data_IF_017892034682
#
_entry.id   IF_017892034682
#
_cell.length_a   1.000
_cell.length_b   1.000
_cell.length_c   1.000
_cell.angle_alpha   90.00
_cell.angle_beta   90.00
_cell.angle_gamma   90.00
#
_symmetry.space_group_name_H-M   'P 1'
#
loop_
_entity.id
_entity.type
_entity.pdbx_description
1 polymer ?
#
# COMPACT_ATOMS: atom_id res chain seq x y z
N UNK A 1 1.05 -11.52 58.96
CA UNK A 1 2.12 -11.22 57.56
C UNK A 1 1.37 -10.82 56.75
N UNK A 2 -0.08 -11.35 56.27
CA UNK A 2 -0.45 -10.90 54.86
C UNK A 2 -0.69 -9.32 54.34
N UNK A 3 -0.74 -8.59 55.19
CA UNK A 3 -1.14 -7.41 54.98
C UNK A 3 0.21 -6.57 53.68
N UNK A 4 1.40 -6.50 53.89
CA UNK A 4 2.18 -5.90 52.99
C UNK A 4 2.16 -6.99 51.75
N UNK A 5 1.70 -8.14 51.45
CA UNK A 5 1.44 -9.09 50.03
C UNK A 5 0.37 -8.77 49.35
N UNK A 6 -1.14 -8.50 50.43
CA UNK A 6 -2.34 -7.83 49.75
C UNK A 6 -1.88 -6.38 49.16
N UNK A 7 -1.08 -4.96 49.66
CA UNK A 7 -0.77 -3.71 48.98
C UNK A 7 0.10 -4.34 47.80
N UNK A 8 1.06 -5.01 47.70
CA UNK A 8 2.00 -5.56 46.49
C UNK A 8 0.28 -6.49 45.63
N UNK A 9 -0.01 -6.60 45.69
CA UNK A 9 -0.80 -7.50 44.75
C UNK A 9 -1.63 -6.02 44.14
N UNK A 10 -2.72 -5.05 45.07
CA UNK A 10 -3.01 -4.36 44.29
C UNK A 10 -2.38 -3.14 43.51
N UNK A 11 -1.12 -2.97 44.35
CA UNK A 11 -0.07 -2.32 43.34
C UNK A 11 0.16 -2.86 41.73
N UNK A 12 0.48 -4.10 41.55
CA UNK A 12 0.85 -5.15 40.80
C UNK A 12 -0.66 -5.26 39.60
N UNK A 13 -1.73 -5.06 39.93
CA UNK A 13 -3.09 -4.66 39.34
C UNK A 13 -3.32 -3.51 38.60
N UNK A 14 -3.21 -2.97 39.36
CA UNK A 14 -3.06 -1.24 38.88
C UNK A 14 -1.81 -0.78 38.00
N UNK A 15 -0.65 -1.38 38.28
CA UNK A 15 0.03 -0.73 36.69
C UNK A 15 -0.13 -1.50 36.26
N UNK A 16 -0.59 -2.89 36.26
CA UNK A 16 -1.05 -3.90 34.20
C UNK A 16 -2.26 -3.34 33.94
N UNK A 17 -3.12 -2.89 34.69
CA UNK A 17 -4.39 -2.24 34.37
C UNK A 17 -3.86 -0.41 33.70
N UNK A 18 -3.24 -0.03 34.63
CA UNK A 18 -2.69 1.15 33.86
C UNK A 18 -1.88 1.07 32.26
N UNK A 19 -1.04 -0.15 32.18
CA UNK A 19 -0.27 -0.33 31.17
C UNK A 19 -1.05 -0.56 30.28
N UNK A 20 -2.09 -1.36 30.57
CA UNK A 20 -3.65 -2.36 29.71
C UNK A 20 -3.87 -0.54 28.67
N UNK A 21 -4.52 0.62 29.70
CA UNK A 21 -4.96 1.34 29.44
C UNK A 21 -4.49 2.45 28.18
N UNK A 22 -2.93 2.06 28.84
CA UNK A 22 -2.01 3.15 27.75
C UNK A 22 -1.51 2.57 26.18
N UNK A 23 -1.23 1.14 26.51
CA UNK A 23 -1.85 0.40 25.40
C UNK A 23 -2.88 0.48 24.34
N UNK A 24 -4.67 0.85 25.41
CA UNK A 24 -5.28 0.96 24.33
C UNK A 24 -5.74 2.07 24.00
N UNK A 25 -5.60 3.46 24.05
CA UNK A 25 -5.08 4.38 23.87
C UNK A 25 -4.68 4.55 22.86
N UNK A 26 -2.97 4.05 22.55
CA UNK A 26 -2.47 4.58 21.75
C UNK A 26 -3.17 3.71 20.61
N UNK A 27 -3.15 2.36 20.73
CA UNK A 27 -4.08 1.69 19.81
C UNK A 27 -5.02 2.72 18.87
N UNK A 28 -6.06 3.43 19.92
CA UNK A 28 -7.21 4.20 19.49
C UNK A 28 -6.77 5.11 18.88
N UNK A 29 -5.41 6.13 18.90
CA UNK A 29 -5.06 7.13 18.24
C UNK A 29 -4.44 7.05 16.96
N UNK A 30 -3.94 5.64 17.34
CA UNK A 30 -3.49 5.24 15.75
C UNK A 30 -4.33 4.86 15.09
N UNK A 31 -5.28 4.10 15.06
CA UNK A 31 -6.13 3.39 14.08
C UNK A 31 -7.36 4.87 13.75
N UNK A 32 -7.27 6.27 14.78
CA UNK A 32 -7.97 7.30 14.20
C UNK A 32 -7.37 8.22 13.05
N UNK A 33 -5.98 7.94 13.79
CA UNK A 33 -4.92 9.04 11.88
C UNK A 33 -4.81 7.63 11.41
N UNK A 34 -5.24 6.48 11.31
CA UNK A 34 -5.23 5.77 10.26
C UNK A 34 -6.33 5.96 9.51
N UNK A 35 -7.96 5.65 9.96
CA UNK A 35 -9.17 6.42 9.57
C UNK A 35 -9.15 7.66 8.20
N UNK A 36 -8.16 8.28 9.18
CA UNK A 36 -8.08 9.79 8.42
C UNK A 36 -7.25 9.98 7.45
N UNK A 37 -6.49 8.97 7.00
CA UNK A 37 -5.50 9.01 6.13
C UNK A 37 -6.11 7.69 4.84
N UNK A 38 -6.67 7.02 5.16
CA UNK A 38 -7.86 6.68 4.64
C UNK A 38 -8.76 6.98 3.65
N UNK A 39 -9.49 8.17 4.18
CA UNK A 39 -10.71 9.55 4.05
C UNK A 39 -10.10 10.39 3.07
N UNK A 40 -8.75 10.37 3.52
CA UNK A 40 -7.43 11.63 2.65
C UNK A 40 -7.17 10.76 1.08
N UNK A 41 -6.84 9.50 0.89
CA UNK A 41 -6.54 8.88 0.19
C UNK A 41 -7.52 8.50 -1.03
N UNK A 42 -8.76 8.45 -0.35
CA UNK A 42 -9.76 8.36 -0.68
C UNK A 42 -10.35 9.60 -1.73
N UNK A 43 -10.40 10.47 -0.72
CA UNK A 43 -9.99 12.18 -1.31
C UNK A 43 -9.63 12.36 -2.50
N UNK A 44 -8.44 11.58 -2.88
CA UNK A 44 -7.27 12.00 -3.66
C UNK A 44 -7.99 10.85 -4.97
N UNK A 45 -8.03 9.68 -4.32
CA UNK A 45 -8.39 8.88 -5.69
C UNK A 45 -9.27 9.33 -6.65
N UNK A 46 -10.57 9.77 -6.05
CA UNK A 46 -11.74 9.61 -6.98
C UNK A 46 -11.29 10.84 -8.08
N UNK A 47 -10.98 12.40 -7.70
CA UNK A 47 -10.37 13.36 -8.59
C UNK A 47 -9.35 12.97 -9.68
N UNK A 48 -8.50 11.94 -9.27
CA UNK A 48 -7.40 12.13 -9.86
C UNK A 48 -7.94 10.35 -11.06
N UNK A 49 -8.69 9.71 -10.89
CA UNK A 49 -9.30 8.72 -11.75
C UNK A 49 -10.18 9.66 -13.04
N UNK A 50 -10.91 10.48 -12.09
CA UNK A 50 -11.57 11.44 -13.36
C UNK A 50 -10.29 12.15 -13.72
N UNK A 51 -9.63 12.73 -13.70
CA UNK A 51 -8.66 13.22 -14.24
C UNK A 51 -7.80 12.78 -15.32
N UNK A 52 -7.59 11.36 -15.00
CA UNK A 52 -7.05 10.17 -15.91
C UNK A 52 -8.10 10.33 -17.08
N UNK A 53 -9.27 10.26 -16.74
CA UNK A 53 -10.37 9.88 -17.71
C UNK A 53 -10.09 11.06 -18.62
N UNK A 54 -10.86 12.43 -18.15
CA UNK A 54 -10.19 13.31 -19.29
C UNK A 54 -8.97 13.96 -19.71
N UNK A 55 -7.94 13.16 -19.28
CA UNK A 55 -6.61 13.07 -19.89
C UNK A 55 -6.60 12.69 -21.37
N UNK A 56 -6.97 11.72 -20.95
CA UNK A 56 -7.22 10.12 -22.27
C UNK A 56 -8.03 10.49 -22.86
N UNK A 57 -9.71 11.66 -23.21
CA UNK A 57 -10.11 12.10 -24.02
C UNK A 57 -9.35 12.93 -24.57
N UNK A 58 -8.54 13.94 -24.34
CA UNK A 58 -7.46 15.12 -25.22
C UNK A 58 -6.52 14.10 -26.17
N UNK A 59 -6.53 12.77 -25.95
CA UNK A 59 -5.26 12.46 -26.95
C UNK A 59 -5.54 11.94 -27.89
N UNK A 60 -5.47 12.54 -28.54
CA UNK A 60 -6.02 12.89 -30.07
C UNK A 60 -5.33 12.21 -31.15
N UNK A 61 -3.99 12.25 -31.07
CA UNK A 61 -3.03 11.53 -31.92
C UNK A 61 -2.86 10.05 -32.00
N UNK A 62 -3.26 9.20 -32.88
CA UNK A 62 -3.91 7.91 -33.09
C UNK A 62 -2.98 7.13 -33.02
N UNK A 63 -1.39 6.89 -32.76
CA UNK A 63 0.08 6.50 -32.19
C UNK A 63 -0.07 6.62 -30.60
N UNK A 64 -0.50 7.73 -30.07
CA UNK A 64 -0.29 7.91 -28.72
C UNK A 64 -1.92 7.74 -27.97
N UNK A 65 -2.96 7.46 -29.16
CA UNK A 65 -3.85 7.14 -28.43
C UNK A 65 -4.02 5.57 -28.13
N UNK A 66 -3.47 4.99 -29.04
CA UNK A 66 -2.96 3.16 -28.40
C UNK A 66 -2.43 3.17 -27.61
N UNK A 67 -1.27 3.47 -27.36
CA UNK A 67 -0.59 3.32 -26.23
C UNK A 67 -1.23 4.00 -24.95
N UNK A 68 -2.02 5.26 -25.06
CA UNK A 68 -2.71 5.26 -23.87
C UNK A 68 -4.36 4.60 -23.65
N UNK A 69 -4.43 4.04 -24.56
CA UNK A 69 -5.72 2.97 -23.83
C UNK A 69 -5.29 1.60 -23.43
N UNK A 70 -3.92 1.03 -23.58
CA UNK A 70 -2.76 -0.14 -23.08
C UNK A 70 -2.68 0.59 -21.82
N UNK A 71 -1.93 1.90 -21.38
CA UNK A 71 -1.67 2.27 -20.04
C UNK A 71 -2.87 1.94 -19.49
N UNK A 72 -4.33 2.57 -19.60
CA UNK A 72 -5.26 2.31 -19.05
C UNK A 72 -5.96 0.86 -18.73
N UNK A 73 -5.53 0.44 -19.51
CA UNK A 73 -5.62 -1.04 -19.01
C UNK A 73 -4.92 -1.73 -18.12
N UNK A 74 -3.29 -1.49 -18.57
CA UNK A 74 -2.31 -1.91 -17.58
C UNK A 74 -2.76 -1.94 -16.47
N UNK A 75 -2.62 0.23 -16.01
CA UNK A 75 -3.13 0.27 -14.62
C UNK A 75 -4.52 -0.14 -13.86
N UNK A 76 -5.85 -0.45 -14.74
CA UNK A 76 -7.21 -0.42 -14.29
C UNK A 76 -6.86 -2.12 -13.60
N UNK A 77 -6.18 -3.11 -14.54
CA UNK A 77 -6.17 -4.00 -14.05
C UNK A 77 -5.22 -4.39 -12.77
N UNK A 78 -3.82 -3.25 -12.57
CA UNK A 78 -3.26 -3.40 -11.67
C UNK A 78 -3.80 -3.34 -9.99
N UNK A 79 -4.35 -1.91 -10.33
CA UNK A 79 -5.32 -1.54 -9.50
C UNK A 79 -6.70 -2.50 -8.88
N UNK A 80 -7.48 -3.23 -9.99
CA UNK A 80 -8.03 -3.99 -9.34
C UNK A 80 -7.31 -5.39 -8.60
N UNK A 81 -6.43 -5.70 -8.94
CA UNK A 81 -5.91 -6.81 -8.99
C UNK A 81 -5.29 -6.63 -6.93
N UNK A 82 -4.82 -4.93 -6.98
CA UNK A 82 -4.57 -4.64 -5.85
C UNK A 82 -5.64 -4.31 -4.84
N UNK A 83 -7.21 -4.43 -5.30
CA UNK A 83 -8.16 -4.20 -4.43
C UNK A 83 -8.51 -5.98 -4.33
N UNK A 84 -8.18 -6.64 -4.74
CA UNK A 84 -8.54 -8.18 -4.29
C UNK A 84 -7.78 -8.64 -3.56
N UNK A 85 -6.38 -8.05 -3.47
CA UNK A 85 -5.55 -8.36 -2.39
C UNK A 85 -6.02 -7.41 -0.93
N UNK A 86 -6.71 -6.81 -1.14
CA UNK A 86 -7.19 -6.11 -0.01
C UNK A 86 -8.52 -6.69 0.55
N UNK A 87 -9.32 -7.20 -0.19
CA UNK A 87 -10.34 -7.74 0.08
C UNK A 87 -10.19 -9.24 0.62
N UNK A 88 -9.21 -10.15 0.24
CA UNK A 88 -8.85 -11.20 0.62
C UNK A 88 -8.15 -10.67 2.38
N UNK A 89 -7.02 -9.41 2.48
CA UNK A 89 -6.61 -9.24 3.63
C UNK A 89 -7.53 -9.32 4.69
N UNK A 90 -8.41 -8.69 4.43
CA UNK A 90 -10.00 -8.41 5.03
C UNK A 90 -10.13 -9.40 5.53
N UNK A 91 -10.86 -10.52 4.64
CA UNK A 91 -11.58 -11.65 4.64
C UNK A 91 -12.89 -11.44 5.17
N UNK A 92 -13.74 -12.42 5.99
CA UNK A 92 -14.77 -12.05 6.81
C UNK A 92 -14.66 -11.24 8.04
N UNK A 93 -13.68 -10.57 8.52
CA UNK A 93 -13.42 -10.15 9.29
C UNK A 93 -14.32 -8.09 9.44
N UNK A 94 -14.68 -7.89 10.31
CA UNK A 94 -15.80 -6.95 10.81
C UNK A 94 -15.00 -5.81 10.67
N UNK A 95 -14.71 -4.76 9.93
CA UNK A 95 -13.51 -3.91 9.88
C UNK A 95 -13.25 -2.85 11.02
N UNK A 96 -14.55 -3.34 11.84
CA UNK A 96 -14.67 -2.34 13.03
C UNK A 96 -13.82 -3.30 14.21
N UNK A 97 -13.33 -4.61 14.16
CA UNK A 97 -12.53 -5.31 14.57
C UNK A 97 -11.20 -4.79 15.11
N UNK A 98 -10.47 -4.24 15.65
CA UNK A 98 -9.38 -3.29 16.33
C UNK A 98 -8.67 -4.62 16.24
N UNK A 99 -8.66 -5.84 17.60
CA UNK A 99 -8.14 -6.20 17.44
C UNK A 99 -6.95 -7.73 16.48
N UNK A 100 -8.32 -7.54 15.26
CA UNK A 100 -8.32 -8.55 13.99
C UNK A 100 -6.99 -7.21 12.93
N UNK A 101 -7.11 -5.94 13.34
CA UNK A 101 -6.74 -4.94 12.44
C UNK A 101 -5.43 -4.72 12.90
N UNK A 102 -4.90 -4.74 14.31
CA UNK A 102 -3.47 -4.76 15.00
C UNK A 102 -2.63 -5.83 14.43
N UNK A 103 -3.36 -7.43 14.44
CA UNK A 103 -2.45 -8.33 13.56
C UNK A 103 -1.28 -7.99 12.69
N UNK A 104 -0.63 -8.55 12.69
CA UNK A 104 0.69 -8.82 11.59
C UNK A 104 -0.18 -9.60 10.24
N UNK A 105 0.33 -8.64 9.14
CA UNK A 105 0.06 -9.62 7.40
C UNK A 105 0.88 -10.79 7.40
N UNK A 106 -0.32 -12.17 7.57
CA UNK A 106 0.67 -13.14 7.32
C UNK A 106 0.58 -13.56 5.57
N UNK A 107 -0.30 -12.79 5.06
CA UNK A 107 -0.27 -13.32 3.54
C UNK A 107 0.54 -13.08 2.81
N UNK A 108 1.73 -12.20 3.06
CA UNK A 108 2.70 -12.19 1.58
C UNK A 108 4.10 -13.42 2.02
N UNK A 109 3.82 -13.84 3.09
CA UNK A 109 5.44 -14.49 4.18
C UNK A 109 4.59 -15.83 4.80
N UNK A 110 5.71 -16.98 4.81
CA UNK A 110 5.52 -17.89 5.35
C UNK A 110 6.36 -17.90 6.39
N UNK A 111 6.98 -19.13 7.19
CA UNK A 111 7.84 -19.33 8.03
C UNK A 111 9.21 -19.30 7.49
N UNK A 112 9.16 -19.79 5.83
CA UNK A 112 10.76 -19.89 5.32
C UNK A 112 10.82 -18.87 3.66
N UNK A 113 10.05 -17.69 4.25
CA UNK A 113 10.32 -16.42 3.38
C UNK A 113 9.04 -16.04 2.80
N UNK A 114 8.78 -16.06 1.59
CA UNK A 114 7.91 -15.29 0.66
C UNK A 114 6.62 -16.35 0.30
N UNK A 115 5.52 -16.14 0.49
CA UNK A 115 4.16 -16.73 0.16
C UNK A 115 4.33 -16.88 -1.02
N UNK A 116 2.79 -17.65 -2.14
CA UNK A 116 2.61 -17.78 -2.92
C UNK A 116 2.39 -16.09 -3.73
N UNK A 117 1.15 -15.58 -2.80
CA UNK A 117 0.73 -14.36 -2.60
C UNK A 117 2.17 -13.04 -2.67
N UNK A 118 3.03 -13.37 -1.78
CA UNK A 118 4.26 -12.40 -2.06
C UNK A 118 5.33 -12.65 -3.12
N UNK A 119 4.86 -13.66 -3.73
CA UNK A 119 5.53 -13.77 -4.99
C UNK A 119 4.78 -13.36 -5.97
N UNK A 120 3.42 -13.73 -6.37
CA UNK A 120 2.73 -12.84 -7.48
C UNK A 120 2.61 -11.68 -7.34
N UNK A 121 2.46 -10.99 -5.97
CA UNK A 121 2.41 -9.15 -5.91
C UNK A 121 4.08 -8.71 -6.36
N UNK A 122 4.70 -9.71 -6.25
CA UNK A 122 5.91 -9.44 -6.58
C UNK A 122 6.30 -9.15 -8.14
N UNK A 123 5.89 -10.19 -8.60
CA UNK A 123 5.75 -10.89 -10.17
C UNK A 123 4.84 -9.32 -10.81
N UNK A 124 3.46 -9.59 -10.34
CA UNK A 124 2.65 -8.34 -11.07
C UNK A 124 2.98 -6.57 -10.87
N UNK A 125 3.86 -6.91 -9.76
CA UNK A 125 4.12 -5.31 -9.62
C UNK A 125 5.53 -5.05 -10.84
N UNK A 126 6.44 -6.05 -11.10
CA UNK A 126 7.08 -5.67 -11.92
C UNK A 126 6.46 -5.78 -13.76
N UNK A 127 6.08 -7.08 -13.27
CA UNK A 127 4.90 -6.84 -15.30
C UNK A 127 4.32 -5.76 -15.23
N UNK A 128 4.02 -4.81 -14.29
CA UNK A 128 3.02 -3.45 -14.59
C UNK A 128 4.43 -2.16 -14.77
N UNK A 129 5.46 -2.34 -14.14
CA UNK A 129 6.56 -1.35 -14.27
C UNK A 129 7.52 -1.92 -15.65
N UNK A 130 7.43 -2.77 -15.99
CA UNK A 130 8.31 -3.26 -17.67
C UNK A 130 7.35 -2.69 -18.64
N UNK A 131 6.01 -3.20 -18.23
CA UNK A 131 4.90 -2.84 -19.87
C UNK A 131 5.09 -1.44 -19.49
N UNK A 132 4.67 -0.68 -18.38
CA UNK A 132 5.16 1.04 -18.51
C UNK A 132 6.04 1.40 -19.20
N UNK A 133 7.36 1.14 -18.76
CA UNK A 133 8.08 1.46 -19.06
C UNK A 133 8.63 1.33 -21.12
N UNK A 134 8.18 -0.17 -21.34
CA UNK A 134 8.10 0.02 -22.63
C UNK A 134 6.97 0.77 -23.72
N UNK A 135 6.09 1.68 -22.97
CA UNK A 135 5.11 2.61 -23.41
C UNK A 135 5.58 3.89 -23.39
N UNK A 136 6.74 4.46 -22.39
CA UNK A 136 7.40 5.73 -22.61
C UNK A 136 8.53 5.91 -23.11
N UNK A 137 9.14 6.88 -23.76
CA UNK A 137 10.43 7.19 -24.54
C UNK A 137 11.26 7.74 -23.24
N UNK A 138 10.65 9.26 -22.89
CA UNK A 138 11.47 10.27 -21.39
C UNK A 138 12.27 9.46 -20.67
N UNK A 139 13.36 9.56 -20.39
CA UNK A 139 14.00 9.07 -19.01
C UNK A 139 13.80 9.61 -18.29
N UNK A 140 13.24 10.39 -17.73
CA UNK A 140 12.17 11.21 -16.66
C UNK A 140 11.20 10.45 -16.10
N UNK A 141 10.00 10.09 -17.05
CA UNK A 141 9.17 9.04 -16.67
C UNK A 141 9.24 7.63 -16.34
N UNK A 142 10.67 7.05 -17.34
CA UNK A 142 11.24 5.60 -16.60
C UNK A 142 11.72 5.65 -15.61
N UNK A 143 12.28 6.80 -14.73
CA UNK A 143 12.93 6.82 -13.37
C UNK A 143 11.84 7.14 -12.79
N UNK A 144 10.81 7.95 -13.23
CA UNK A 144 9.79 8.04 -12.08
C UNK A 144 8.99 6.60 -12.02
N UNK A 145 8.52 5.81 -12.84
CA UNK A 145 8.06 4.54 -13.27
C UNK A 145 9.20 3.50 -12.47
N UNK A 146 10.13 3.61 -12.42
CA UNK A 146 11.10 2.90 -12.09
C UNK A 146 10.84 2.61 -10.29
N UNK A 147 10.85 4.21 -9.64
CA UNK A 147 11.26 4.38 -8.27
C UNK A 147 9.77 4.19 -7.47
N UNK A 148 8.89 4.16 -8.21
CA UNK A 148 7.50 4.06 -7.86
C UNK A 148 6.68 2.44 -8.01
N UNK A 149 7.53 1.72 -8.78
CA UNK A 149 7.01 -0.02 -8.84
C UNK A 149 8.43 -0.40 -8.37
N UNK A 150 9.16 0.00 -7.99
CA UNK A 150 10.67 -1.21 -7.23
C UNK A 150 10.00 -2.31 -6.52
N UNK A 151 10.57 -3.27 -6.65
CA UNK A 151 10.58 -4.35 -5.89
C UNK A 151 11.76 -4.75 -5.17
N UNK A 152 13.24 -4.18 -5.73
CA UNK A 152 14.27 -5.03 -5.56
C UNK A 152 14.83 -4.68 -4.20
N UNK A 153 15.93 -5.15 -3.82
CA UNK A 153 16.67 -5.24 -2.95
C UNK A 153 16.67 -3.57 -2.13
N UNK A 154 16.08 -2.87 -0.88
CA UNK A 154 16.44 -1.58 -0.27
C UNK A 154 17.65 -1.81 0.59
N UNK A 155 18.02 -0.80 1.19
CA UNK A 155 18.76 -0.95 2.58
C UNK A 155 17.84 -0.33 3.68
N UNK A 156 17.62 -1.16 4.78
CA UNK A 156 16.66 -0.48 6.00
C UNK A 156 17.88 0.55 6.93
N UNK A 157 17.22 0.87 8.02
CA UNK A 157 17.94 1.90 8.63
C UNK A 157 19.36 1.41 9.20
N UNK A 158 19.78 0.12 9.55
CA UNK A 158 20.57 -0.33 9.63
C UNK A 158 22.13 -0.58 8.26
N UNK A 159 21.40 -0.24 7.46
CA UNK A 159 22.40 -0.13 6.15
C UNK A 159 22.17 -2.09 5.34
N UNK A 160 21.59 -2.62 5.57
CA UNK A 160 21.15 -4.33 5.46
C UNK A 160 20.36 -4.28 4.51
N UNK A 161 21.23 -5.23 3.24
CA UNK A 161 19.86 -5.18 2.41
C UNK A 161 19.23 -6.06 2.73
N UNK A 162 17.49 -5.74 2.49
CA UNK A 162 16.66 -6.30 2.76
C UNK A 162 15.38 -6.64 1.75
N UNK A 163 14.93 -7.18 1.37
CA UNK A 163 14.27 -7.33 0.27
C UNK A 163 13.00 -6.29 0.41
N UNK A 164 12.57 -5.90 -0.48
CA UNK A 164 11.66 -4.91 -0.36
C UNK A 164 10.01 -5.20 -0.01
N UNK A 165 9.61 -6.31 0.09
CA UNK A 165 8.44 -7.00 0.00
C UNK A 165 8.63 -6.85 1.94
N UNK A 166 9.47 -7.19 2.28
CA UNK A 166 9.70 -7.50 3.86
C UNK A 166 9.87 -5.87 4.25
N UNK A 167 10.73 -5.49 3.96
CA UNK A 167 10.44 -3.69 4.66
C UNK A 167 9.24 -2.94 4.73
N UNK A 168 8.06 -3.72 3.53
CA UNK A 168 7.47 -2.69 3.16
C UNK A 168 6.08 -3.40 3.92
N UNK A 169 6.05 -4.39 4.28
CA UNK A 169 4.96 -5.37 5.01
C UNK A 169 5.17 -6.74 5.68
N UNK A 170 6.44 -7.28 6.11
CA UNK A 170 6.84 -7.84 7.25
C UNK A 170 6.39 -7.27 8.54
N UNK A 171 5.36 -8.41 9.09
CA UNK A 171 5.11 -7.77 10.95
C UNK A 171 4.44 -6.42 10.95
N UNK A 172 3.98 -5.69 9.83
CA UNK A 172 3.05 -4.34 9.58
C UNK A 172 1.78 -5.36 9.95
N UNK A 173 1.11 -4.13 10.94
CA UNK A 173 -0.15 -4.27 11.12
C UNK A 173 -1.16 -4.27 9.69
N UNK A 174 -2.51 -5.59 9.97
CA UNK A 174 -3.05 -5.44 8.78
C UNK A 174 -3.42 -4.64 7.95
N UNK A 175 -4.01 -3.18 8.54
CA UNK A 175 -4.86 -2.14 8.49
C UNK A 175 -3.87 -1.52 7.88
N UNK A 176 -2.35 -1.10 8.36
CA UNK A 176 -1.30 -0.90 7.23
C UNK A 176 -1.00 -1.51 6.56
N UNK A 177 -0.79 -2.88 5.76
CA UNK A 177 -0.71 -3.03 4.87
C UNK A 177 -1.71 -2.77 3.94
N UNK A 178 -3.08 -2.72 4.20
CA UNK A 178 -4.24 -2.44 3.23
C UNK A 178 -4.20 -1.16 2.66
N UNK A 179 -3.27 0.32 3.38
CA UNK A 179 -3.34 1.52 3.27
C UNK A 179 -1.92 1.68 2.22
N UNK A 180 -0.80 0.32 2.57
CA UNK A 180 -0.06 0.66 1.67
C UNK A 180 0.00 0.38 0.15
N UNK A 181 -1.17 -0.31 0.45
CA UNK A 181 -2.29 -1.29 -1.23
C UNK A 181 -2.70 0.05 -1.59
N UNK A 182 -3.67 0.56 -0.71
CA UNK A 182 -4.39 1.66 -1.60
C UNK A 182 -3.63 3.04 -1.73
N UNK A 183 -2.19 3.12 -1.25
CA UNK A 183 -1.34 4.57 -1.68
C UNK A 183 -0.67 4.00 -2.96
N UNK A 184 -0.48 2.33 -3.03
CA UNK A 184 -0.18 2.31 -4.19
C UNK A 184 -1.21 2.13 -5.62
N UNK A 185 -2.10 1.98 -5.07
CA UNK A 185 -3.30 2.47 -6.13
C UNK A 185 -3.23 4.18 -6.64
N UNK A 186 -3.17 4.65 -5.71
CA UNK A 186 -2.92 6.55 -5.96
C UNK A 186 -1.80 6.73 -7.03
N UNK A 187 -0.51 5.97 -6.63
CA UNK A 187 0.68 6.38 -7.14
C UNK A 187 0.54 5.52 -8.18
N UNK A 188 -0.23 4.99 -8.97
CA UNK A 188 -0.02 3.54 -10.25
C UNK A 188 -1.17 4.83 -10.90
N UNK A 189 -2.05 5.61 -10.25
CA UNK A 189 -3.08 6.76 -10.98
C UNK A 189 -2.40 7.90 -11.38
N UNK A 190 -1.34 8.03 -10.45
CA UNK A 190 -0.49 9.85 -10.77
C UNK A 190 0.59 9.41 -11.82
N UNK A 191 1.00 7.96 -12.28
CA UNK A 191 1.91 7.58 -12.87
C UNK A 191 1.08 7.95 -14.54
N UNK A 192 -0.25 7.49 -14.51
CA UNK A 192 -1.21 7.03 -15.76
C UNK A 192 -1.04 8.99 -16.02
N UNK A 193 -1.63 9.54 -15.29
CA UNK A 193 -1.37 11.02 -15.35
C UNK A 193 -0.69 11.60 -15.91
N UNK A 194 0.43 11.51 -15.60
CA UNK A 194 2.06 11.63 -16.14
C UNK A 194 2.46 11.43 -16.99
N UNK A 195 2.33 9.53 -17.34
CA UNK A 195 2.57 9.58 -18.97
C UNK A 195 1.88 9.80 -20.18
N UNK A 196 -0.14 10.38 -19.53
CA UNK A 196 -0.58 11.00 -20.70
C UNK A 196 -0.32 12.31 -20.85
N UNK A 197 -0.04 13.56 -19.67
CA UNK A 197 0.09 14.62 -19.57
C UNK A 197 1.47 14.62 -20.62
N UNK A 198 2.37 13.78 -20.71
CA UNK A 198 3.54 13.69 -22.11
C UNK A 198 3.29 13.74 -23.36
N UNK A 199 2.33 12.24 -23.41
CA UNK A 199 1.64 12.10 -24.66
C UNK A 199 1.21 13.66 -25.50
N UNK A 200 0.37 14.62 -24.20
CA UNK A 200 0.01 15.73 -25.10
C UNK A 200 0.74 16.68 -24.94
N UNK A 201 2.20 16.16 -24.49
CA UNK A 201 3.23 17.28 -24.91
C UNK A 201 4.10 16.88 -26.25
N UNK A 202 4.01 15.76 -26.87
CA UNK A 202 4.72 15.35 -27.77
C UNK A 202 4.05 15.72 -28.96
N UNK A 203 4.03 16.64 -29.29
CA UNK A 203 3.40 17.20 -30.44
C UNK A 203 4.26 17.77 -31.78
#
# INVERSE_FOLDING_TARGET
>A
MKKPLLIILVLLVFVVSGISFLVSRARKKMFTDYVRMDQKLEQIAYPLEKENDSLLQLITDPDMWHKAQEVSFLTKDFKKYLESVKLEMLGEKDSENYELMDQPNNMFFTENGLSQKGKEFITRTNELRENLIALVETPRLKTKINNTLSTGQVRDRDGRRRNWLEVNFKDFPLIASIKKLTRMQSDVSKIEASIYRNYLMTR
#
